data_IF_354089464455
#
_entry.id   IF_354089464455
#
_cell.length_a   1.000
_cell.length_b   1.000
_cell.length_c   1.000
_cell.angle_alpha   90.00
_cell.angle_beta   90.00
_cell.angle_gamma   90.00
#
_symmetry.space_group_name_H-M   'P 1'
#
loop_
_entity.id
_entity.type
_entity.pdbx_description
1 polymer ?
#
# COMPACT_ATOMS: atom_id res chain seq x y z
N UNK A 1 -2.34 21.17 7.95
CA UNK A 1 -1.44 20.54 7.00
C UNK A 1 0.04 19.49 7.54
N UNK A 2 0.61 19.47 8.77
CA UNK A 2 1.63 19.14 8.75
C UNK A 2 0.75 17.40 9.56
N UNK A 3 0.00 17.69 9.92
CA UNK A 3 -1.16 16.56 11.13
C UNK A 3 -1.76 15.37 9.87
N UNK A 4 -1.87 16.12 9.04
CA UNK A 4 -2.40 15.19 8.05
C UNK A 4 -1.05 14.45 7.13
N UNK A 5 -0.63 14.92 7.01
CA UNK A 5 1.07 13.91 6.37
C UNK A 5 0.92 13.27 7.31
N UNK A 6 1.30 13.70 8.39
CA UNK A 6 1.94 12.47 9.56
C UNK A 6 0.71 11.09 9.58
N UNK A 7 -0.60 11.53 9.60
CA UNK A 7 -1.48 10.77 9.33
C UNK A 7 -1.33 9.99 8.15
N UNK A 8 -1.10 10.58 7.24
CA UNK A 8 -0.64 10.11 5.90
C UNK A 8 0.42 8.94 5.90
N UNK A 9 1.73 8.85 6.43
CA UNK A 9 2.34 8.28 6.72
C UNK A 9 1.92 7.05 7.36
N UNK A 10 1.52 7.28 8.93
CA UNK A 10 1.81 6.59 10.01
C UNK A 10 0.43 5.38 8.94
N UNK A 11 -0.50 5.67 8.29
CA UNK A 11 -1.48 4.97 7.57
C UNK A 11 -0.64 4.07 6.83
N UNK A 12 0.16 4.45 5.95
CA UNK A 12 0.99 3.72 5.05
C UNK A 12 2.01 2.89 6.15
N UNK A 13 2.72 3.18 7.11
CA UNK A 13 3.16 2.36 7.31
C UNK A 13 2.62 0.94 8.27
N UNK A 14 1.11 1.50 8.58
CA UNK A 14 0.68 0.76 9.36
C UNK A 14 -0.32 -0.39 8.44
N UNK A 15 -0.38 0.40 6.95
CA UNK A 15 -0.95 -0.54 6.18
C UNK A 15 0.15 -1.53 5.23
N UNK A 16 1.52 -1.39 5.36
CA UNK A 16 2.39 -2.13 4.61
C UNK A 16 3.25 -3.23 6.03
N UNK A 17 2.52 -2.67 7.49
CA UNK A 17 3.00 -3.67 8.41
C UNK A 17 1.65 -4.75 8.15
N UNK A 18 0.36 -4.49 7.92
CA UNK A 18 -0.66 -5.17 7.69
C UNK A 18 -0.60 -6.07 7.08
N UNK A 19 -0.24 -5.93 5.37
CA UNK A 19 -0.13 -6.52 4.24
C UNK A 19 1.28 -7.48 4.62
N UNK A 20 2.23 -7.22 5.61
CA UNK A 20 3.76 -7.95 5.63
C UNK A 20 3.08 -9.32 6.74
N UNK A 21 1.73 -8.87 7.38
CA UNK A 21 1.13 -9.63 8.75
C UNK A 21 0.02 -11.10 7.57
N UNK A 22 -0.13 -10.06 6.51
CA UNK A 22 -1.23 -11.40 5.74
C UNK A 22 -1.56 -11.91 4.64
N UNK A 23 0.36 -11.79 4.13
CA UNK A 23 0.51 -12.27 2.89
C UNK A 23 2.03 -13.10 3.18
N UNK A 24 1.96 -14.65 3.30
CA UNK A 24 3.00 -15.58 2.87
C UNK A 24 3.93 -15.27 1.73
N UNK A 25 5.00 -14.69 1.89
CA UNK A 25 6.12 -14.33 0.51
C UNK A 25 6.52 -15.38 0.37
N UNK A 26 5.86 -15.71 -0.77
CA UNK A 26 6.24 -16.49 -2.06
C UNK A 26 8.33 -16.70 -2.63
N UNK A 27 8.29 -17.44 -2.97
CA UNK A 27 9.75 -17.84 -3.21
C UNK A 27 10.11 -18.84 -4.17
N UNK A 28 11.45 -18.54 -5.30
CA UNK A 28 11.55 -19.81 -5.43
C UNK A 28 13.03 -20.58 -5.03
N UNK A 29 12.77 -22.29 -4.88
CA UNK A 29 13.86 -22.82 -4.75
C UNK A 29 15.01 -23.15 -6.01
N UNK A 30 16.08 -22.44 -5.69
CA UNK A 30 17.29 -22.21 -6.39
C UNK A 30 17.69 -24.13 -6.39
N UNK A 31 17.68 -24.67 -7.46
CA UNK A 31 17.98 -26.09 -7.78
C UNK A 31 19.96 -26.02 -7.81
N UNK A 32 20.37 -27.26 -7.61
CA UNK A 32 21.70 -27.46 -7.45
C UNK A 32 22.22 -27.54 -9.01
N UNK A 33 21.45 -27.64 -9.70
CA UNK A 33 21.96 -27.45 -11.51
C UNK A 33 21.53 -26.25 -11.99
N UNK A 34 21.41 -25.43 -11.26
CA UNK A 34 21.22 -23.31 -11.39
C UNK A 34 19.49 -22.86 -12.13
N UNK A 35 19.17 -24.00 -11.93
CA UNK A 35 17.50 -23.78 -12.44
C UNK A 35 17.09 -23.45 -10.89
N UNK A 36 15.60 -22.63 -11.25
CA UNK A 36 14.97 -22.23 -10.43
C UNK A 36 13.18 -22.61 -10.48
N UNK A 37 12.76 -23.41 -9.69
CA UNK A 37 11.19 -24.05 -9.64
C UNK A 37 10.83 -23.53 -8.17
N UNK A 38 9.19 -23.04 -8.61
CA UNK A 38 8.03 -23.06 -7.87
C UNK A 38 6.80 -24.21 -7.94
N UNK A 39 5.93 -24.36 -6.55
CA UNK A 39 4.78 -24.87 -7.59
C UNK A 39 3.66 -23.84 -8.12
N UNK A 40 2.61 -24.62 -8.21
CA UNK A 40 1.49 -23.69 -9.29
C UNK A 40 0.75 -22.91 -7.91
N UNK A 41 0.43 -23.35 -6.65
CA UNK A 41 0.11 -22.96 -5.51
C UNK A 41 0.98 -21.48 -5.17
N UNK A 42 2.59 -21.48 -4.91
CA UNK A 42 3.77 -20.36 -4.55
C UNK A 42 3.67 -19.14 -6.25
N UNK A 43 2.97 -19.68 -7.15
CA UNK A 43 2.46 -19.11 -8.72
C UNK A 43 1.86 -17.86 -8.20
N UNK A 44 0.48 -18.22 -7.98
CA UNK A 44 -0.59 -17.80 -7.53
C UNK A 44 -0.88 -17.11 -6.09
N UNK A 45 0.21 -17.54 -5.08
CA UNK A 45 0.51 -16.58 -3.87
C UNK A 45 1.37 -15.05 -4.15
N UNK A 46 1.89 -15.22 -5.44
CA UNK A 46 2.64 -13.99 -5.89
C UNK A 46 1.60 -13.03 -6.08
N UNK A 47 0.33 -13.13 -7.10
CA UNK A 47 -0.46 -12.50 -7.75
C UNK A 47 -1.51 -12.63 -5.96
N UNK A 48 -1.75 -13.32 -5.03
CA UNK A 48 -2.45 -13.00 -4.02
C UNK A 48 -1.78 -11.84 -3.31
N UNK A 49 -0.54 -11.60 -3.48
CA UNK A 49 0.10 -10.77 -2.27
C UNK A 49 -0.16 -9.72 -2.88
N UNK A 50 0.39 -9.52 -4.62
CA UNK A 50 0.06 -8.18 -5.05
C UNK A 50 -1.61 -7.78 -5.21
N UNK A 51 -2.42 -8.80 -5.09
CA UNK A 51 -3.99 -8.17 -5.07
C UNK A 51 -4.33 -7.90 -3.74
N UNK A 52 -3.57 -8.54 -2.51
CA UNK A 52 -3.57 -8.01 -1.01
C UNK A 52 -3.41 -6.57 -1.06
N UNK A 53 -2.18 -6.30 -1.27
CA UNK A 53 -1.56 -4.82 -1.62
C UNK A 53 -2.38 -3.63 -1.72
N UNK A 54 -3.15 -4.11 -2.87
CA UNK A 54 -3.96 -2.98 -4.06
C UNK A 54 -4.87 -2.91 -2.99
N UNK A 55 -5.56 -3.82 -2.48
CA UNK A 55 -6.81 -3.86 -1.92
C UNK A 55 -6.45 -2.96 -0.71
N UNK A 56 -5.84 -3.15 0.15
CA UNK A 56 -5.26 -2.44 1.63
C UNK A 56 -5.16 -0.67 0.72
N UNK A 57 -4.33 -1.04 -0.36
CA UNK A 57 -3.84 0.67 -0.96
C UNK A 57 -4.97 1.62 -1.33
N UNK A 58 -5.99 0.48 -1.73
CA UNK A 58 -7.32 1.31 -2.36
C UNK A 58 -7.87 1.44 -1.38
N UNK A 59 -8.08 0.84 0.01
CA UNK A 59 -9.16 1.29 1.40
C UNK A 59 -8.16 2.30 1.63
N UNK A 60 -6.88 2.69 2.01
CA UNK A 60 -6.36 3.70 2.51
C UNK A 60 -6.39 4.97 1.66
N UNK A 61 -6.33 4.69 0.66
CA UNK A 61 -6.21 6.17 -0.73
C UNK A 61 -7.50 6.13 0.18
N UNK A 62 -8.89 5.91 -0.15
CA UNK A 62 -9.90 6.25 -0.34
C UNK A 62 -10.37 7.11 1.42
N UNK A 63 -9.98 6.34 2.25
CA UNK A 63 -9.79 7.04 3.65
C UNK A 63 -9.12 8.21 3.60
N UNK A 64 -7.79 8.39 3.27
CA UNK A 64 -7.04 9.33 2.95
C UNK A 64 -8.08 10.80 2.10
N UNK A 65 -8.29 10.50 0.87
CA UNK A 65 -9.14 11.10 0.49
C UNK A 65 -10.62 11.93 0.97
N UNK A 66 -10.94 11.24 1.62
CA UNK A 66 -12.23 11.74 2.41
C UNK A 66 -11.59 12.58 3.23
N UNK A 67 -11.09 12.30 4.44
CA UNK A 67 -10.54 12.71 5.60
C UNK A 67 -9.48 14.16 4.85
N UNK A 68 -9.04 14.08 3.77
CA UNK A 68 -8.45 15.79 2.72
C UNK A 68 -9.60 16.21 2.66
N UNK A 69 -10.68 15.50 2.23
CA UNK A 69 -11.66 16.52 2.22
C UNK A 69 -12.77 17.27 3.08
N UNK A 70 -12.87 16.52 3.85
CA UNK A 70 -13.36 17.04 5.38
C UNK A 70 -12.61 17.99 6.53
N UNK A 71 -10.93 17.74 6.31
CA UNK A 71 -10.39 18.66 7.03
C UNK A 71 -9.74 20.24 6.15
N UNK A 72 -9.63 19.91 4.59
CA UNK A 72 -9.11 20.89 3.62
C UNK A 72 -9.96 21.17 2.85
N UNK A 73 -11.09 21.22 2.73
CA UNK A 73 -12.24 21.60 1.85
C UNK A 73 -12.13 22.98 1.29
N UNK A 74 -11.80 23.70 3.02
CA UNK A 74 -12.03 25.19 2.55
C UNK A 74 -10.70 26.03 1.86
N UNK A 75 -9.74 25.24 1.66
CA UNK A 75 -8.39 25.02 0.69
C UNK A 75 -8.93 25.61 -0.83
N UNK A 76 -10.23 25.03 -1.25
CA UNK A 76 -10.50 24.47 -2.85
C UNK A 76 -9.70 23.46 -3.25
N UNK A 77 -9.27 24.25 -4.44
CA UNK A 77 -8.80 23.41 -5.62
C UNK A 77 -7.07 22.50 -5.11
N UNK A 78 -6.06 23.40 -4.29
CA UNK A 78 -5.20 22.34 -4.08
C UNK A 78 -5.52 21.62 -2.95
N UNK A 79 -6.56 20.92 -2.27
CA UNK A 79 -6.76 20.16 -1.71
C UNK A 79 -6.50 18.79 -2.30
N UNK A 80 -6.95 18.61 -3.29
CA UNK A 80 -6.59 17.84 -4.57
C UNK A 80 -5.03 17.33 -5.06
N UNK A 81 -4.00 18.39 -5.05
CA UNK A 81 -2.41 18.11 -5.25
C UNK A 81 -2.37 17.86 -3.73
N UNK A 82 -2.61 17.62 -2.73
CA UNK A 82 -2.71 17.62 -0.76
C UNK A 82 -2.51 16.27 -0.88
N UNK A 83 -3.86 16.09 -1.29
CA UNK A 83 -4.29 14.90 -1.24
C UNK A 83 -3.41 14.07 -1.44
N UNK A 84 -3.70 13.79 -3.22
CA UNK A 84 -2.75 13.14 -4.08
C UNK A 84 -1.31 13.00 -3.80
N UNK A 85 -0.47 14.15 -2.98
CA UNK A 85 1.03 13.48 -2.61
C UNK A 85 1.26 13.41 -1.14
N UNK A 86 0.06 13.40 -0.29
CA UNK A 86 0.31 12.46 0.62
C UNK A 86 -0.58 11.13 0.29
N UNK A 87 -1.16 10.63 -0.51
CA UNK A 87 -1.44 9.43 -1.13
C UNK A 87 -0.60 8.31 -1.58
N UNK A 88 0.79 9.57 -2.27
CA UNK A 88 1.79 9.09 -2.89
C UNK A 88 2.83 8.63 -1.98
N UNK A 89 3.34 9.45 -0.46
CA UNK A 89 3.73 9.87 0.58
C UNK A 89 3.35 8.56 1.25
N UNK A 90 2.45 7.39 1.55
CA UNK A 90 1.63 6.66 2.20
C UNK A 90 2.13 5.62 1.35
N UNK A 91 1.91 5.69 0.05
CA UNK A 91 2.04 4.46 -0.75
C UNK A 91 4.10 3.77 -1.03
N UNK A 92 5.03 4.98 -0.66
CA UNK A 92 6.26 4.48 -0.40
C UNK A 92 6.51 4.33 0.84
N UNK A 93 5.73 4.16 2.06
CA UNK A 93 6.05 3.82 3.32
C UNK A 93 5.62 2.51 3.63
N UNK A 94 4.51 2.07 2.80
CA UNK A 94 3.77 0.35 3.32
C UNK A 94 4.61 -0.24 2.07
#
# INVERSE_FOLDING_TARGET
>A
MPSYLALALGLGAIAGVLWWSIVDLPGYQVNSDGGASTTERGLADFIGGDAWFTLIGLVVGLMLGVVAWRRLSDLGWPVVFVATLAAVGASLVC
#
